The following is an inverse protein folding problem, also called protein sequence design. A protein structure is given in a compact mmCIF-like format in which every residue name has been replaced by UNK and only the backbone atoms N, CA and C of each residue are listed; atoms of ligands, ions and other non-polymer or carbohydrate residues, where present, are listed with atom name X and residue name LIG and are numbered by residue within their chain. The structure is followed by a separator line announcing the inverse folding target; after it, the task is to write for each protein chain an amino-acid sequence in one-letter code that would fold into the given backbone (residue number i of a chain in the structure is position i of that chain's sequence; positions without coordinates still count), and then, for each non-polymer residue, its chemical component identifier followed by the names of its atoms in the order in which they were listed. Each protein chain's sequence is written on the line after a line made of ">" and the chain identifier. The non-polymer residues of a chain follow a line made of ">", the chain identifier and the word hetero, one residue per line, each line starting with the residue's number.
data_IF_343150800820
#
_entry.id   IF_343150800820
#
_cell.length_a   1.000
_cell.length_b   1.000
_cell.length_c   1.000
_cell.angle_alpha   90.00
_cell.angle_beta   90.00
_cell.angle_gamma   90.00
#
_symmetry.space_group_name_H-M   'P 1'
#
loop_
_entity.id
_entity.type
_entity.pdbx_description
1 polymer ?
#
# COMPACT_ATOMS: atom_id res chain seq x y z
N UNK A 1 -12.57 -35.39 7.71
CA UNK A 1 -14.55 -34.74 7.80
C UNK A 1 -14.44 -33.72 6.35
N UNK A 2 -14.80 -34.35 5.14
CA UNK A 2 -15.09 -33.72 4.28
C UNK A 2 -16.44 -33.04 4.09
N UNK A 3 -16.31 -31.42 4.40
CA UNK A 3 -18.00 -30.72 4.71
C UNK A 3 -18.46 -30.98 2.43
N UNK A 4 -19.03 -31.91 2.34
CA UNK A 4 -19.56 -32.24 1.04
C UNK A 4 -20.63 -30.94 0.53
N UNK A 5 -19.86 -30.56 -0.22
CA UNK A 5 -21.78 -29.95 -1.24
C UNK A 5 -22.23 -28.16 -0.80
N UNK A 6 -21.01 -27.59 -0.64
CA UNK A 6 -21.20 -25.96 -0.50
C UNK A 6 -20.28 -25.58 -1.42
N UNK A 7 -20.70 -25.07 -2.94
CA UNK A 7 -19.54 -24.85 -3.34
C UNK A 7 -19.13 -23.03 -3.62
N UNK A 8 -18.08 -23.16 -2.93
CA UNK A 8 -17.91 -21.38 -2.59
C UNK A 8 -18.49 -20.30 -3.56
N UNK A 9 -18.97 -20.88 -4.57
CA UNK A 9 -19.45 -19.54 -5.43
C UNK A 9 -20.99 -19.19 -4.68
N UNK A 10 -21.35 -20.34 -4.07
CA UNK A 10 -22.87 -20.00 -3.39
C UNK A 10 -22.73 -19.85 -2.12
N UNK A 11 -21.76 -19.09 -1.56
CA UNK A 11 -21.28 -18.70 -0.18
C UNK A 11 -21.41 -17.76 -0.56
N UNK A 12 -20.81 -17.18 -1.89
CA UNK A 12 -19.89 -15.70 -1.98
C UNK A 12 -21.19 -15.07 -2.37
N UNK A 13 -22.48 -15.84 -3.54
CA UNK A 13 -23.42 -15.07 -3.42
C UNK A 13 -24.37 -14.71 -2.88
N UNK A 14 -24.65 -15.44 -1.74
CA UNK A 14 -25.52 -15.65 -0.53
C UNK A 14 -25.18 -14.23 0.81
N UNK A 15 -23.78 -14.15 0.71
CA UNK A 15 -23.38 -12.69 1.30
C UNK A 15 -24.11 -11.73 0.77
N UNK A 16 -24.25 -10.19 1.88
CA UNK A 16 -25.26 -9.29 0.95
C UNK A 16 -24.09 -8.26 0.95
N UNK A 17 -23.03 -8.52 0.42
CA UNK A 17 -21.97 -7.81 -0.10
C UNK A 17 -21.77 -7.69 -1.46
N UNK A 18 -21.89 -6.50 -2.27
CA UNK A 18 -21.95 -6.26 -3.78
C UNK A 18 -20.62 -6.43 -4.31
N UNK A 19 -20.54 -6.88 -5.61
CA UNK A 19 -19.05 -6.91 -6.38
C UNK A 19 -18.55 -6.28 -6.44
N UNK A 20 -18.99 -4.80 -6.21
CA UNK A 20 -17.87 -3.51 -6.04
C UNK A 20 -17.52 -3.92 -4.81
N UNK A 21 -18.12 -3.83 -3.62
CA UNK A 21 -17.50 -3.59 -2.07
C UNK A 21 -16.69 -5.13 -2.06
N UNK A 22 -17.14 -6.13 -3.06
CA UNK A 22 -15.98 -7.36 -2.76
C UNK A 22 -14.49 -6.64 -3.11
N UNK A 23 -14.96 -6.25 -4.38
CA UNK A 23 -13.28 -5.54 -5.28
C UNK A 23 -12.44 -4.25 -4.33
N UNK A 24 -13.49 -3.98 -3.56
CA UNK A 24 -13.11 -2.81 -2.79
C UNK A 24 -12.58 -3.13 -1.50
N UNK A 25 -12.83 -4.67 -0.50
CA UNK A 25 -12.83 -4.95 0.49
C UNK A 25 -11.06 -5.86 0.39
N UNK A 26 -10.96 -6.22 -1.01
CA UNK A 26 -9.61 -6.67 -1.95
C UNK A 26 -8.55 -5.56 -1.77
N UNK A 27 -8.99 -4.37 -2.11
CA UNK A 27 -8.11 -3.43 -2.64
C UNK A 27 -8.10 -2.46 -1.49
N UNK A 28 -9.12 -2.96 -0.11
CA UNK A 28 -8.91 -2.06 1.27
C UNK A 28 -7.68 -2.64 1.94
N UNK A 29 -7.88 -4.34 1.73
CA UNK A 29 -7.20 -5.10 3.05
C UNK A 29 -5.64 -5.28 1.98
N UNK A 30 -5.38 -5.09 0.83
CA UNK A 30 -4.18 -5.11 0.14
C UNK A 30 -2.95 -3.46 0.58
N UNK A 31 -4.02 -3.00 0.67
CA UNK A 31 -3.37 -0.95 0.84
C UNK A 31 -2.92 -0.94 2.15
N UNK A 32 -4.04 -1.69 3.02
CA UNK A 32 -3.62 -1.48 4.66
C UNK A 32 -2.26 -2.73 5.01
N UNK A 33 -2.80 -3.62 4.30
CA UNK A 33 -1.85 -4.51 4.48
C UNK A 33 -0.07 -3.88 3.93
N UNK A 34 0.00 -3.04 2.99
CA UNK A 34 0.89 -2.75 2.56
C UNK A 34 1.52 -1.80 3.65
N UNK A 35 0.62 -1.27 4.37
CA UNK A 35 0.90 0.04 4.79
C UNK A 35 1.52 -0.45 6.50
N UNK A 36 1.44 -1.62 6.41
CA UNK A 36 1.96 -2.20 7.75
C UNK A 36 3.20 -2.64 7.54
N UNK A 37 3.05 -3.43 6.15
CA UNK A 37 4.27 -3.70 5.90
C UNK A 37 5.62 -2.98 5.88
N UNK A 38 5.09 -1.55 5.15
CA UNK A 38 6.15 -0.46 5.06
C UNK A 38 6.41 -0.42 5.97
N UNK A 39 5.51 -0.14 7.33
CA UNK A 39 5.87 0.75 8.46
C UNK A 39 6.49 -0.55 9.40
N UNK A 40 6.48 -1.62 9.40
CA UNK A 40 7.25 -2.54 10.11
C UNK A 40 8.91 -2.52 9.46
N UNK A 41 8.71 -2.76 8.10
CA UNK A 41 10.31 -2.32 7.08
C UNK A 41 10.68 -1.35 7.55
N UNK A 42 10.50 -0.36 7.40
CA UNK A 42 10.90 1.01 8.36
C UNK A 42 11.49 1.12 9.74
N UNK A 43 10.75 0.27 11.09
CA UNK A 43 10.75 0.12 11.89
C UNK A 43 12.40 -0.98 11.96
N UNK A 44 12.01 -1.67 11.14
CA UNK A 44 13.30 -2.68 11.40
C UNK A 44 14.81 -1.78 10.75
N UNK A 45 14.83 -1.14 9.79
CA UNK A 45 15.89 -0.38 9.27
C UNK A 45 16.05 0.44 9.96
N UNK A 46 15.06 1.35 10.79
CA UNK A 46 15.73 2.03 11.53
C UNK A 46 16.65 1.43 12.90
N UNK A 47 16.04 0.46 13.84
CA UNK A 47 17.49 -0.46 14.56
C UNK A 47 18.33 -0.73 13.99
N UNK A 48 18.33 -1.19 12.24
CA UNK A 48 19.77 -1.28 12.07
C UNK A 48 20.69 -0.13 11.64
N UNK A 49 20.09 1.05 11.26
CA UNK A 49 21.04 2.45 11.27
C UNK A 49 21.49 2.42 12.86
N UNK A 50 20.98 1.93 14.14
CA UNK A 50 21.07 2.58 15.39
C UNK A 50 22.61 1.68 15.42
N UNK A 51 22.73 0.33 14.85
CA UNK A 51 23.90 -0.24 15.28
C UNK A 51 25.07 -0.01 13.87
N UNK A 52 24.20 0.24 12.87
CA UNK A 52 25.45 0.96 11.69
C UNK A 52 25.90 2.17 11.69
N UNK A 53 25.32 2.90 12.88
CA UNK A 53 25.79 4.28 12.35
C UNK A 53 24.32 4.94 11.66
N UNK A 54 24.54 6.05 12.34
CA UNK A 54 22.98 6.93 11.45
C UNK A 54 23.63 7.14 9.81
N UNK A 55 22.70 6.92 9.17
CA UNK A 55 23.33 7.30 7.91
C UNK A 55 23.42 8.63 7.63
N UNK A 56 24.36 8.91 6.66
CA UNK A 56 25.16 10.39 7.16
C UNK A 56 23.80 11.31 6.55
N UNK A 57 23.13 11.29 6.85
CA UNK A 57 21.75 12.86 6.86
C UNK A 57 22.33 14.53 7.44
N UNK A 58 24.11 13.95 7.76
CA UNK A 58 24.37 15.99 8.32
C UNK A 58 24.92 16.19 6.70
N UNK A 59 24.67 15.25 5.50
CA UNK A 59 24.83 15.97 4.14
C UNK A 59 23.52 16.34 3.95
N UNK A 60 22.46 16.64 3.94
CA UNK A 60 20.97 16.99 3.68
C UNK A 60 21.75 18.48 4.25
N UNK A 61 20.62 18.89 3.15
CA UNK A 61 20.80 20.73 3.38
C UNK A 61 19.49 20.76 3.32
N UNK A 62 19.07 22.15 4.14
CA UNK A 62 18.00 22.57 4.86
C UNK A 62 16.78 22.02 4.11
N UNK A 63 17.20 22.67 2.67
CA UNK A 63 15.87 22.33 1.96
C UNK A 63 15.26 20.50 2.08
N UNK A 64 16.32 20.01 2.14
CA UNK A 64 15.97 18.13 1.63
C UNK A 64 15.57 17.91 2.69
N UNK A 65 15.83 18.30 3.97
CA UNK A 65 15.35 17.90 5.18
C UNK A 65 13.82 18.49 5.18
N UNK A 66 13.47 19.71 4.76
CA UNK A 66 12.19 19.92 4.76
C UNK A 66 11.36 19.04 3.88
N UNK A 67 12.06 18.75 3.07
CA UNK A 67 11.22 17.40 1.83
C UNK A 67 10.84 16.66 2.76
N UNK A 68 12.11 16.25 3.72
CA UNK A 68 11.00 15.12 4.57
C UNK A 68 10.06 14.68 4.66
N UNK A 69 9.58 15.43 5.46
CA UNK A 69 8.06 15.31 6.10
C UNK A 69 7.25 15.13 4.62
N UNK A 70 6.94 15.67 4.25
CA UNK A 70 6.63 16.26 2.47
C UNK A 70 6.40 14.36 1.59
N UNK A 71 7.59 14.30 1.60
CA UNK A 71 7.11 12.71 0.70
C UNK A 71 6.66 12.16 1.83
N UNK A 72 6.96 11.71 2.66
CA UNK A 72 6.48 10.99 3.86
C UNK A 72 4.90 11.19 4.11
N UNK A 73 4.50 12.44 3.88
CA UNK A 73 2.90 12.89 3.46
C UNK A 73 2.30 12.29 2.36
N UNK A 74 3.22 12.61 1.32
CA UNK A 74 2.98 12.44 -0.14
C UNK A 74 2.51 10.79 -0.16
N UNK A 75 3.53 9.89 0.45
CA UNK A 75 3.60 8.32 0.26
C UNK A 75 2.73 7.76 1.29
N UNK A 76 2.51 8.57 2.66
CA UNK A 76 1.55 7.32 3.44
C UNK A 76 -0.13 8.17 3.24
N UNK A 77 -0.33 9.53 3.15
CA UNK A 77 -1.24 10.39 2.79
C UNK A 77 -2.50 9.76 2.23
N UNK A 78 -2.19 9.55 1.47
CA UNK A 78 -3.59 9.09 0.27
C UNK A 78 -4.02 7.61 0.50
N UNK A 79 -2.95 7.13 0.88
CA UNK A 79 -3.39 5.24 1.39
C UNK A 79 -4.00 5.43 2.85
N UNK A 80 -3.91 6.36 3.68
CA UNK A 80 -4.13 6.48 4.85
C UNK A 80 -5.33 6.86 4.98
N UNK A 81 -5.75 7.91 4.05
CA UNK A 81 -7.04 8.69 3.64
C UNK A 81 -7.91 7.69 3.27
N UNK A 82 -7.50 6.82 1.96
CA UNK A 82 -8.36 5.84 1.28
C UNK A 82 -8.67 4.72 2.16
N UNK A 83 -7.62 4.06 3.15
CA UNK A 83 -8.01 2.99 3.85
C UNK A 83 -9.36 3.76 5.08
N UNK A 84 -9.02 5.04 5.64
CA UNK A 84 -9.92 5.27 6.75
C UNK A 84 -10.89 5.87 6.50
N UNK A 85 -11.54 6.23 4.77
CA UNK A 85 -12.51 6.61 4.07
C UNK A 85 -13.46 5.39 3.73
N UNK A 86 -12.87 4.59 3.18
CA UNK A 86 -13.55 3.62 2.67
C UNK A 86 -14.01 2.70 3.90
N UNK A 87 -13.16 2.38 4.76
CA UNK A 87 -13.95 2.08 5.93
C UNK A 87 -14.76 2.68 6.65
N UNK A 88 -14.84 4.13 7.57
CA UNK A 88 -16.19 4.20 7.55
C UNK A 88 -17.41 4.63 6.62
N UNK A 89 -16.81 4.77 5.47
CA UNK A 89 -18.07 4.57 4.28
C UNK A 89 -18.68 2.88 3.79
N UNK A 90 -18.31 2.29 4.53
CA UNK A 90 -18.73 0.69 4.59
C UNK A 90 -18.10 -0.34 3.36
N UNK A 91 -16.85 -0.13 2.90
CA UNK A 91 -15.90 -0.26 1.58
C UNK A 91 -16.55 0.12 0.93
N UNK A 92 -17.12 1.36 0.85
CA UNK A 92 -17.42 2.09 -0.37
C UNK A 92 -16.57 3.38 -0.61
N UNK A 93 -16.50 3.50 -1.76
CA UNK A 93 -15.29 4.67 -2.12
C UNK A 93 -15.87 5.68 -2.54
N UNK A 94 -15.67 6.61 -1.50
CA UNK A 94 -16.55 8.06 -1.18
C UNK A 94 -16.45 9.24 -2.56
N UNK A 95 -17.71 9.53 -2.81
CA UNK A 95 -17.51 10.27 -4.26
C UNK A 95 -16.36 11.35 -3.99
N UNK A 96 -16.35 12.56 -3.52
CA UNK A 96 -15.17 12.88 -3.24
C UNK A 96 -13.94 12.69 -3.93
N UNK A 97 -13.79 11.39 -2.95
CA UNK A 97 -12.65 10.39 -3.00
C UNK A 97 -12.30 9.86 -4.86
N UNK A 98 -13.57 9.36 -5.44
CA UNK A 98 -13.48 9.25 -6.37
C UNK A 98 -13.40 10.27 -7.62
N UNK A 99 -13.77 11.23 -7.42
CA UNK A 99 -13.56 12.22 -8.37
C UNK A 99 -12.09 12.12 -8.95
N UNK A 100 -10.99 11.54 -7.65
CA UNK A 100 -9.68 11.89 -8.40
C UNK A 100 -9.24 10.26 -8.42
N UNK A 101 -10.50 9.54 -8.71
CA UNK A 101 -9.44 8.53 -9.60
C UNK A 101 -9.48 8.87 -11.48
N UNK A 102 -9.01 7.68 -11.79
CA UNK A 102 -8.53 7.97 -13.16
C UNK A 102 -9.71 7.80 -14.12
N UNK A 103 -9.59 8.83 -14.84
CA UNK A 103 -10.66 8.67 -15.68
C UNK A 103 -11.43 7.22 -16.24
N UNK A 104 -12.57 6.69 -15.70
CA UNK A 104 -12.67 4.79 -16.54
C UNK A 104 -13.22 5.10 -17.81
N UNK A 105 -13.05 6.05 -18.54
CA UNK A 105 -13.21 5.72 -19.95
C UNK A 105 -14.86 4.83 -20.29
N UNK A 106 -14.22 4.05 -21.27
CA UNK A 106 -15.75 3.03 -21.78
C UNK A 106 -15.46 1.70 -21.33
N UNK A 107 -14.88 1.56 -20.25
CA UNK A 107 -14.34 0.07 -19.40
C UNK A 107 -15.36 -0.34 -19.02
N UNK A 108 -15.77 -1.60 -19.08
CA UNK A 108 -16.60 -2.26 -18.75
C UNK A 108 -16.84 -2.53 -17.08
N UNK A 109 -18.01 -2.65 -16.67
CA UNK A 109 -17.66 -2.72 -14.72
C UNK A 109 -16.68 -3.90 -14.61
N UNK A 110 -16.96 -5.22 -15.55
CA UNK A 110 -15.73 -6.19 -15.15
C UNK A 110 -14.00 -6.03 -15.68
N UNK A 111 -14.04 -4.94 -16.38
CA UNK A 111 -12.43 -4.54 -16.99
C UNK A 111 -12.24 -3.15 -15.41
N UNK A 112 -12.72 -3.23 -15.00
CA UNK A 112 -12.81 -1.60 -13.92
C UNK A 112 -12.15 -3.01 -13.05
N UNK A 113 -13.32 -3.85 -12.53
CA UNK A 113 -13.00 -4.33 -11.16
C UNK A 113 -11.75 -5.03 -11.53
N UNK A 114 -11.44 -5.85 -12.83
CA UNK A 114 -10.04 -6.24 -13.08
C UNK A 114 -9.29 -5.66 -12.94
N UNK A 115 -8.98 -4.82 -13.47
CA UNK A 115 -7.56 -3.45 -13.36
C UNK A 115 -7.57 -3.35 -11.55
N UNK A 116 -8.38 -2.75 -10.91
CA UNK A 116 -8.31 -2.75 -9.43
C UNK A 116 -7.69 -4.20 -8.60
N UNK A 117 -7.94 -4.95 -9.17
CA UNK A 117 -7.49 -6.39 -8.60
C UNK A 117 -5.77 -6.88 -9.38
N UNK A 118 -5.48 -6.14 -10.37
CA UNK A 118 -4.33 -6.54 -11.14
C UNK A 118 -3.62 -5.63 -10.37
N UNK A 119 -4.41 -4.56 -10.01
CA UNK A 119 -3.12 -3.25 -9.63
C UNK A 119 -2.80 -3.69 -8.01
N UNK A 120 -4.04 -4.32 -7.20
CA UNK A 120 -3.40 -5.47 -5.93
C UNK A 120 -3.16 -6.30 -5.98
N UNK A 121 -2.29 -6.77 -7.05
CA UNK A 121 -1.40 -8.24 -7.05
C UNK A 121 -0.06 -7.38 -7.42
N UNK A 122 -0.09 -6.45 -7.91
CA UNK A 122 1.57 -5.76 -8.43
C UNK A 122 1.49 -4.81 -7.63
N UNK A 123 0.56 -4.61 -6.35
CA UNK A 123 1.54 -3.96 -5.07
C UNK A 123 2.01 -5.34 -4.31
N UNK A 124 1.42 -5.96 -4.73
CA UNK A 124 1.88 -7.65 -3.09
C UNK A 124 3.33 -7.34 -4.23
N UNK A 125 3.76 -7.50 -5.63
CA UNK A 125 4.96 -7.94 -5.71
C UNK A 125 5.55 -6.69 -5.70
N UNK A 126 5.32 -5.72 -5.56
CA UNK A 126 6.35 -4.17 -4.91
C UNK A 126 6.31 -4.64 -3.72
N UNK A 127 5.54 -5.29 -2.65
CA UNK A 127 6.55 -5.56 -1.48
C UNK A 127 7.46 -6.46 -1.83
N UNK A 128 6.88 -7.21 -2.33
CA UNK A 128 8.27 -8.14 -2.41
C UNK A 128 9.84 -7.58 -3.24
N UNK A 129 9.55 -6.65 -4.18
CA UNK A 129 10.60 -5.53 -4.59
C UNK A 129 11.50 -5.06 -3.62
N UNK A 130 10.10 -4.10 -2.86
CA UNK A 130 10.84 -3.17 -1.50
C UNK A 130 11.70 -4.36 -0.67
N UNK A 131 11.44 -5.36 -0.29
CA UNK A 131 12.17 -5.81 0.89
C UNK A 131 13.68 -6.72 -0.01
N UNK A 132 13.78 -6.88 -1.19
CA UNK A 132 14.85 -6.83 -1.97
C UNK A 132 15.63 -5.77 -1.57
N UNK A 133 15.22 -5.12 -1.97
CA UNK A 133 15.92 -3.24 -1.76
C UNK A 133 16.51 -2.94 -0.41
N UNK A 134 15.36 -3.45 0.64
CA UNK A 134 16.02 -3.54 1.44
C UNK A 134 16.97 -4.48 2.65
N UNK A 135 17.13 -5.74 1.92
CA UNK A 135 17.89 -6.34 1.95
C UNK A 135 19.18 -6.58 1.31
N UNK A 136 19.47 -5.31 0.49
CA UNK A 136 20.48 -5.44 -0.49
C UNK A 136 21.17 -4.16 0.16
N UNK A 137 20.33 -2.97 0.39
CA UNK A 137 20.96 -1.68 1.03
C UNK A 137 21.41 -1.82 2.26
N UNK A 138 20.47 -2.44 3.67
CA UNK A 138 20.45 -2.93 4.66
C UNK A 138 20.51 -1.34 5.24
N UNK A 139 22.21 -1.39 6.10
CA UNK A 139 22.07 0.06 6.77
C UNK A 139 22.13 1.12 6.01
N UNK A 140 22.61 1.62 4.77
CA UNK A 140 22.68 1.99 3.40
C UNK A 140 20.99 3.19 3.43
N UNK A 141 19.95 2.54 3.76
CA UNK A 141 19.12 2.78 3.27
C UNK A 141 18.57 3.87 4.16
N UNK A 142 17.88 5.18 3.40
CA UNK A 142 17.63 6.32 4.00
C UNK A 142 16.29 6.26 2.97
N UNK A 143 15.16 7.47 3.84
CA UNK A 143 13.91 7.69 3.32
C UNK A 143 13.95 8.74 2.21
N UNK A 144 15.06 9.28 2.10
CA UNK A 144 15.35 10.25 1.09
C UNK A 144 16.51 9.90 0.30
N UNK A 145 16.83 8.82 -0.01
CA UNK A 145 18.29 7.86 -0.66
C UNK A 145 18.68 7.10 -0.26
N UNK A 146 20.32 6.99 -0.63
CA UNK A 146 21.07 5.70 -0.38
C UNK A 146 22.60 6.60 0.34
N UNK A 147 22.64 6.61 1.52
CA UNK A 147 23.66 7.02 1.74
C UNK A 147 25.25 6.17 1.61
N UNK A 148 25.91 7.04 0.69
CA UNK A 148 27.41 6.43 0.07
C UNK A 148 28.27 6.93 0.81
N UNK A 149 28.87 5.79 1.77
CA UNK A 149 30.12 5.89 2.23
C UNK A 149 30.83 5.65 1.84
N UNK A 150 32.14 6.68 1.51
CA UNK A 150 33.45 6.39 0.95
C UNK A 150 34.92 6.55 2.11
#
# INVERSE_FOLDING_TARGET
>A
MYLAGIEPHQILQRLPISHNQGVESIAWITTLSGMIFSATLGKKASKETKVAGPANTSSLTPFQKALTPIHSLSIWGPPAVYVITTAFNRMEQPDWFADWELPRGDLSVGWHAGLRTLGCLLNVGGYYFLSQCFKHLGSQWHFIGVSVHF
#
